data_IF_876833158477
#
_entry.id   IF_876833158477
#
_cell.length_a   1.000
_cell.length_b   1.000
_cell.length_c   1.000
_cell.angle_alpha   90.00
_cell.angle_beta   90.00
_cell.angle_gamma   90.00
#
_symmetry.space_group_name_H-M   'P 1'
#
loop_
_entity.id
_entity.type
_entity.pdbx_description
1 polymer ?
#
# COMPACT_ATOMS: atom_id res chain seq x y z
N UNK A 1 73.06 43.75 34.11
CA UNK A 1 72.53 44.25 33.56
C UNK A 1 71.88 43.52 32.74
N UNK A 2 70.16 43.27 32.87
CA UNK A 2 69.27 42.89 32.08
C UNK A 2 67.50 42.13 32.78
N UNK A 3 66.59 43.05 31.49
CA UNK A 3 66.06 43.56 32.48
C UNK A 3 64.99 42.19 32.65
N UNK A 4 64.00 42.23 33.57
CA UNK A 4 62.51 41.67 33.77
C UNK A 4 61.47 42.16 32.40
N UNK A 5 60.93 41.13 31.32
CA UNK A 5 59.57 41.36 31.04
C UNK A 5 58.36 40.51 31.32
N UNK A 6 57.64 40.86 32.50
CA UNK A 6 56.58 40.42 32.96
C UNK A 6 55.50 40.33 31.49
N UNK A 7 54.65 39.18 31.09
CA UNK A 7 53.82 39.04 30.20
C UNK A 7 52.43 38.75 30.77
N UNK A 8 51.87 39.92 30.99
CA UNK A 8 50.29 40.01 31.62
C UNK A 8 49.27 39.07 30.84
N UNK A 9 49.20 38.03 31.27
CA UNK A 9 47.93 37.22 30.46
C UNK A 9 46.74 37.86 30.79
N UNK A 10 46.03 38.39 30.20
CA UNK A 10 44.71 39.04 30.39
C UNK A 10 43.79 38.08 29.42
N UNK A 11 43.20 37.33 30.68
CA UNK A 11 42.20 36.15 30.49
C UNK A 11 40.75 36.86 30.27
N UNK A 12 40.33 36.72 28.87
CA UNK A 12 39.24 37.47 28.25
C UNK A 12 38.11 36.35 28.21
N UNK A 13 37.07 36.05 30.09
CA UNK A 13 36.25 35.50 30.02
C UNK A 13 35.00 35.58 29.16
N UNK A 14 34.98 35.08 27.83
CA UNK A 14 33.60 35.11 27.31
C UNK A 14 32.52 34.39 27.86
N UNK A 15 31.35 35.18 28.27
CA UNK A 15 30.50 34.68 28.63
C UNK A 15 29.18 34.34 27.86
N UNK A 16 29.44 33.07 27.46
CA UNK A 16 27.67 32.36 26.73
C UNK A 16 26.62 32.89 27.29
N UNK A 17 25.74 34.10 26.93
CA UNK A 17 24.67 33.83 27.44
C UNK A 17 23.42 32.90 26.95
N UNK A 18 23.36 31.57 27.24
CA UNK A 18 22.00 31.11 26.96
C UNK A 18 21.35 31.53 27.53
N UNK A 19 20.20 32.10 26.92
CA UNK A 19 18.48 32.64 26.58
C UNK A 19 18.09 31.63 26.95
N UNK A 20 16.55 31.93 27.97
CA UNK A 20 15.68 31.09 28.33
C UNK A 20 15.67 29.89 27.52
N UNK A 21 15.63 28.45 27.84
CA UNK A 21 15.18 27.02 27.22
C UNK A 21 13.91 26.95 27.39
N UNK A 22 13.50 28.15 26.28
CA UNK A 22 12.03 27.91 26.22
C UNK A 22 11.57 26.37 25.85
N UNK A 23 10.85 25.65 26.76
CA UNK A 23 10.14 23.95 26.59
C UNK A 23 9.73 23.98 25.20
N UNK A 24 10.69 23.53 24.51
CA UNK A 24 10.26 23.32 23.00
C UNK A 24 8.78 22.06 23.58
N UNK A 25 7.54 22.26 23.11
CA UNK A 25 6.68 21.42 23.49
C UNK A 25 7.06 20.13 22.85
N UNK A 26 6.82 18.99 23.61
CA UNK A 26 7.07 17.66 23.28
C UNK A 26 6.02 17.54 22.47
N UNK A 27 7.21 17.08 21.66
CA UNK A 27 6.52 16.51 19.96
C UNK A 27 5.19 15.04 21.23
N UNK A 28 4.38 14.90 20.00
CA UNK A 28 3.57 14.47 21.31
C UNK A 28 3.57 12.99 20.65
N UNK A 29 4.04 12.00 22.39
CA UNK A 29 4.51 10.75 22.12
C UNK A 29 3.90 10.40 20.90
N UNK A 30 4.57 9.96 20.01
CA UNK A 30 4.39 8.81 19.00
C UNK A 30 3.14 7.84 19.23
N UNK A 31 1.96 7.88 19.17
CA UNK A 31 1.18 6.67 19.44
C UNK A 31 1.75 5.40 18.62
N UNK A 32 3.14 4.49 19.14
CA UNK A 32 2.99 3.63 18.90
C UNK A 32 1.97 2.57 18.22
N UNK A 33 1.74 2.70 17.04
CA UNK A 33 0.51 1.70 16.63
C UNK A 33 0.57 0.02 17.09
N UNK A 34 0.41 -0.47 17.76
CA UNK A 34 0.56 -2.07 17.68
C UNK A 34 0.05 -2.92 17.31
N UNK A 35 0.53 -2.74 16.09
CA UNK A 35 0.56 -3.57 14.77
C UNK A 35 1.46 -3.04 13.60
N UNK A 36 1.84 -4.31 12.77
CA UNK A 36 2.33 -3.51 11.61
C UNK A 36 1.40 -4.00 10.09
N UNK A 37 1.68 -3.30 9.38
CA UNK A 37 1.04 -3.34 8.48
C UNK A 37 1.85 -3.51 6.89
N UNK A 38 0.92 -4.33 6.30
CA UNK A 38 1.28 -4.91 4.95
C UNK A 38 0.97 -3.93 4.19
N UNK A 39 1.82 -3.30 3.13
CA UNK A 39 1.06 -2.66 2.36
C UNK A 39 1.46 -3.90 1.18
N UNK A 40 0.23 -4.23 0.71
CA UNK A 40 0.51 -4.68 -0.75
C UNK A 40 -0.22 -3.87 -2.46
N UNK A 41 0.80 -4.04 -2.73
CA UNK A 41 1.06 -3.19 -4.22
C UNK A 41 0.86 -3.75 -5.57
N UNK A 42 -0.51 -3.97 -5.99
CA UNK A 42 -0.47 -4.57 -7.37
C UNK A 42 0.31 -3.89 -8.40
N UNK A 43 0.84 -4.94 -9.18
CA UNK A 43 2.07 -3.59 -10.26
C UNK A 43 2.25 -5.00 -11.30
N UNK A 44 2.63 -4.23 -12.05
CA UNK A 44 3.04 -4.83 -13.28
C UNK A 44 3.61 -3.02 -14.57
N UNK A 45 4.61 -2.78 -14.70
CA UNK A 45 5.36 -1.69 -15.76
C UNK A 45 5.02 -0.57 -15.30
N UNK A 46 5.07 -0.58 -13.69
CA UNK A 46 5.17 0.83 -13.09
C UNK A 46 6.05 1.34 -12.30
N UNK A 47 7.47 0.87 -12.72
CA UNK A 47 8.92 1.66 -12.32
C UNK A 47 8.52 2.95 -11.86
N UNK A 48 8.78 3.54 -12.79
CA UNK A 48 8.60 5.24 -12.31
C UNK A 48 7.86 5.44 -11.09
N UNK A 49 6.63 4.81 -10.99
CA UNK A 49 5.69 5.00 -10.14
C UNK A 49 5.96 4.54 -9.13
N UNK A 50 6.61 3.29 -8.69
CA UNK A 50 7.34 2.79 -7.38
C UNK A 50 8.63 3.44 -7.34
N UNK A 51 9.23 3.84 -8.11
CA UNK A 51 10.41 5.01 -7.38
C UNK A 51 9.81 6.08 -6.45
N UNK A 52 8.82 7.02 -7.13
CA UNK A 52 8.39 7.83 -6.53
C UNK A 52 7.13 6.94 -5.41
N UNK A 53 6.61 5.99 -5.22
CA UNK A 53 5.76 5.91 -4.36
C UNK A 53 6.33 5.45 -3.03
N UNK A 54 7.51 4.15 -2.61
CA UNK A 54 8.26 3.71 -1.75
C UNK A 54 8.78 5.23 -0.80
N UNK A 55 9.32 5.73 -1.31
CA UNK A 55 10.14 6.54 -0.39
C UNK A 55 9.20 7.92 0.25
N UNK A 56 7.79 8.28 -0.56
CA UNK A 56 6.77 8.61 0.13
C UNK A 56 5.91 8.01 0.81
N UNK A 57 5.86 6.80 0.61
CA UNK A 57 4.97 6.14 1.35
C UNK A 57 5.84 5.70 2.46
N UNK A 58 7.30 5.42 2.54
CA UNK A 58 7.97 4.90 3.95
C UNK A 58 7.34 6.35 5.16
N UNK A 59 7.98 7.58 4.30
CA UNK A 59 8.37 8.84 4.89
C UNK A 59 6.78 8.85 5.68
N UNK A 60 5.81 9.03 5.05
CA UNK A 60 4.37 9.09 5.44
C UNK A 60 4.13 8.38 6.49
N UNK A 61 4.20 7.12 6.42
CA UNK A 61 3.38 6.06 7.47
C UNK A 61 4.69 6.06 8.77
N UNK A 62 6.02 6.33 8.46
CA UNK A 62 6.98 6.46 9.58
C UNK A 62 6.96 7.48 10.15
N UNK A 63 6.47 8.83 9.58
CA UNK A 63 5.81 10.01 10.28
C UNK A 63 4.82 10.16 11.12
N UNK A 64 4.56 8.53 11.36
CA UNK A 64 2.59 8.70 11.51
C UNK A 64 3.03 7.12 12.54
N UNK A 65 4.07 7.07 12.79
CA UNK A 65 4.37 6.17 14.01
C UNK A 65 3.90 4.87 13.27
N UNK A 66 3.72 4.28 11.66
CA UNK A 66 2.83 3.16 11.52
C UNK A 66 4.28 2.05 11.48
N UNK A 67 4.00 1.11 11.82
CA UNK A 67 5.64 0.22 11.49
C UNK A 67 5.13 -0.71 10.31
N UNK A 68 5.48 -0.59 8.78
CA UNK A 68 5.04 -1.55 7.61
C UNK A 68 5.76 -2.22 6.96
N UNK A 69 5.50 -2.64 6.42
CA UNK A 69 6.44 -3.82 5.37
C UNK A 69 6.02 -3.66 3.70
N UNK A 70 6.58 -3.42 2.87
CA UNK A 70 6.15 -3.59 1.65
C UNK A 70 6.01 -4.73 0.66
N UNK A 71 5.03 -4.81 -0.07
CA UNK A 71 5.05 -6.07 -0.74
C UNK A 71 4.59 -5.82 -2.22
N UNK A 72 5.54 -5.92 -3.11
CA UNK A 72 5.26 -5.40 -4.35
C UNK A 72 4.73 -6.78 -5.30
N UNK A 73 3.61 -7.09 -5.67
CA UNK A 73 3.43 -8.46 -6.49
C UNK A 73 3.14 -7.95 -7.81
N UNK A 74 4.32 -8.59 -8.67
CA UNK A 74 4.68 -8.05 -10.02
C UNK A 74 4.02 -9.11 -10.58
N UNK A 75 2.94 -9.21 -11.61
CA UNK A 75 2.17 -9.65 -13.11
C UNK A 75 3.06 -10.06 -13.55
N UNK A 76 3.61 -11.25 -14.32
CA UNK A 76 4.76 -11.35 -15.56
C UNK A 76 4.29 -12.23 -16.52
N UNK A 77 2.90 -12.59 -16.05
CA UNK A 77 2.17 -13.10 -17.25
C UNK A 77 1.93 -12.17 -18.16
N UNK A 78 1.56 -12.60 -19.79
CA UNK A 78 1.05 -11.95 -20.48
C UNK A 78 -0.70 -12.05 -20.59
N UNK A 79 -1.19 -12.31 -19.64
CA UNK A 79 -2.55 -12.03 -19.32
C UNK A 79 -2.98 -10.43 -18.77
N UNK A 80 -4.31 -10.05 -19.49
CA UNK A 80 -4.30 -8.67 -18.87
C UNK A 80 -4.45 -8.74 -17.42
N UNK A 81 -3.60 -7.19 -17.35
CA UNK A 81 -3.56 -6.69 -15.80
C UNK A 81 -4.88 -7.18 -14.86
N UNK A 82 -4.66 -8.25 -13.74
CA UNK A 82 -5.59 -8.58 -13.10
C UNK A 82 -5.02 -7.78 -11.53
N UNK A 83 -5.48 -6.90 -11.00
CA UNK A 83 -5.64 -6.12 -9.30
C UNK A 83 -5.86 -7.09 -8.42
N UNK A 84 -7.50 -7.85 -8.77
CA UNK A 84 -8.35 -8.36 -7.74
C UNK A 84 -7.34 -9.76 -7.28
N UNK A 85 -7.16 -10.82 -8.50
CA UNK A 85 -5.94 -11.68 -7.92
C UNK A 85 -4.70 -11.44 -7.71
N UNK A 86 -4.43 -10.33 -8.06
CA UNK A 86 -2.94 -9.82 -7.60
C UNK A 86 -2.95 -9.62 -6.18
N UNK A 87 -3.78 -8.87 -5.76
CA UNK A 87 -3.77 -8.29 -4.19
C UNK A 87 -4.41 -9.84 -3.30
N UNK A 88 -5.15 -10.52 -3.79
CA UNK A 88 -5.47 -12.01 -3.58
C UNK A 88 -4.15 -12.61 -3.24
N UNK A 89 -3.20 -12.74 -3.91
CA UNK A 89 -1.81 -13.02 -4.24
C UNK A 89 -1.00 -12.73 -2.97
N UNK A 90 -0.53 -11.22 -2.78
CA UNK A 90 -0.22 -10.07 -2.12
C UNK A 90 -0.65 -11.14 -0.70
N UNK A 91 -2.02 -10.91 0.01
CA UNK A 91 -1.88 -11.26 0.89
C UNK A 91 -1.35 -12.86 1.17
N UNK A 92 -2.44 -13.35 0.47
CA UNK A 92 -1.20 -15.36 1.09
C UNK A 92 0.66 -15.23 0.89
N UNK A 93 0.91 -14.41 0.00
CA UNK A 93 2.14 -14.35 -0.22
C UNK A 93 2.93 -13.70 0.99
N UNK A 94 2.25 -12.70 1.26
CA UNK A 94 3.25 -11.84 2.61
C UNK A 94 2.79 -12.64 4.07
N UNK A 95 1.50 -13.65 4.37
CA UNK A 95 1.54 -14.23 5.43
C UNK A 95 2.46 -15.47 5.38
N UNK A 96 2.61 -16.42 4.41
CA UNK A 96 3.72 -16.81 3.56
C UNK A 96 5.20 -16.44 4.21
N UNK A 97 5.47 -15.59 3.95
CA UNK A 97 6.83 -14.55 4.54
C UNK A 97 7.11 -14.71 5.83
N UNK A 98 5.51 -14.04 6.64
CA UNK A 98 5.84 -13.50 7.63
C UNK A 98 5.92 -14.76 8.86
N UNK A 99 4.85 -15.88 8.35
CA UNK A 99 4.94 -17.00 9.23
C UNK A 99 5.34 -18.22 9.24
N UNK A 100 6.47 -18.41 7.75
CA UNK A 100 7.41 -19.46 7.16
C UNK A 100 8.24 -19.23 7.25
N UNK A 101 9.06 -17.73 6.96
CA UNK A 101 10.11 -17.22 6.76
C UNK A 101 9.88 -18.26 4.68
N UNK A 102 10.93 -17.19 3.90
CA UNK A 102 11.59 -17.35 2.73
C UNK A 102 12.84 -17.11 1.89
N UNK A 103 13.04 -17.88 0.96
CA UNK A 103 14.58 -17.53 0.37
C UNK A 103 14.24 -16.97 -0.69
N UNK A 104 15.36 -15.34 -0.28
CA UNK A 104 14.94 -14.32 -1.24
C UNK A 104 16.37 -13.92 -1.76
N UNK A 105 16.66 -14.40 -2.85
CA UNK A 105 17.90 -14.41 -3.51
C UNK A 105 18.44 -12.77 -3.25
N UNK A 106 19.89 -12.73 -3.13
CA UNK A 106 20.99 -12.94 -3.07
C UNK A 106 21.16 -13.64 -1.65
N UNK A 107 19.79 -13.82 -0.46
CA UNK A 107 19.92 -14.02 0.41
C UNK A 107 19.95 -15.64 0.62
N UNK A 108 20.75 -16.03 1.60
CA UNK A 108 21.17 -17.74 1.69
C UNK A 108 20.68 -18.20 2.81
N UNK A 109 19.78 -17.26 3.70
CA UNK A 109 18.67 -17.99 4.57
C UNK A 109 17.18 -17.56 4.49
N UNK A 110 16.79 -17.99 4.51
CA UNK A 110 15.07 -17.96 4.70
C UNK A 110 15.23 -16.56 5.72
N UNK A 111 14.53 -15.05 5.50
CA UNK A 111 14.12 -14.32 6.23
C UNK A 111 12.54 -14.47 6.32
N UNK A 112 12.59 -14.16 7.51
CA UNK A 112 11.11 -14.01 8.37
C UNK A 112 10.89 -12.51 8.58
N UNK A 113 9.83 -12.24 8.24
CA UNK A 113 9.21 -11.23 7.40
C UNK A 113 8.22 -10.97 9.17
N UNK A 114 8.38 -9.88 9.67
CA UNK A 114 7.62 -9.01 10.68
C UNK A 114 5.88 -9.39 10.33
N UNK A 115 5.32 -10.09 11.19
CA UNK A 115 3.39 -10.20 11.41
C UNK A 115 2.91 -9.37 11.14
N UNK A 116 1.74 -8.81 10.17
CA UNK A 116 1.23 -7.95 9.45
C UNK A 116 -0.10 -8.53 10.06
N UNK A 117 -1.38 -8.22 10.73
CA UNK A 117 -2.71 -8.23 11.12
C UNK A 117 -3.33 -7.35 10.81
N UNK A 118 -2.72 -5.84 9.85
CA UNK A 118 -3.49 -5.42 9.13
C UNK A 118 -2.70 -5.39 7.48
N UNK A 119 -4.05 -5.60 6.77
CA UNK A 119 -3.10 -5.27 5.20
C UNK A 119 -3.81 -3.77 4.61
N UNK A 120 -2.82 -3.08 3.78
CA UNK A 120 -3.53 -1.64 2.97
C UNK A 120 -2.78 -2.25 1.59
N UNK A 121 -4.46 -2.40 1.06
CA UNK A 121 -4.37 -2.77 -0.47
C UNK A 121 -4.60 -1.33 -1.04
N UNK A 122 -3.11 -1.28 -1.93
CA UNK A 122 -2.35 -0.20 -2.33
C UNK A 122 -2.18 0.12 -3.88
N UNK A 123 -2.57 0.85 -4.68
CA UNK A 123 -2.40 1.52 -5.56
C UNK A 123 -1.13 2.10 -5.82
N UNK A 124 -0.28 1.89 -6.95
CA UNK A 124 1.16 2.21 -6.47
C UNK A 124 1.37 3.56 -7.25
N UNK A 125 0.28 4.15 -7.82
CA UNK A 125 -0.19 5.83 -8.53
C UNK A 125 -1.08 7.17 -7.34
N UNK A 126 -1.02 6.93 -6.57
CA UNK A 126 -1.98 7.32 -5.29
C UNK A 126 -1.56 7.41 -4.12
N UNK A 127 -0.83 8.71 -4.27
CA UNK A 127 -0.15 9.55 -3.04
C UNK A 127 -0.94 10.04 -2.02
N UNK A 128 -0.61 10.14 -0.47
CA UNK A 128 -1.43 10.61 0.32
C UNK A 128 -0.67 11.59 0.52
N UNK A 129 -1.20 13.18 0.54
CA UNK A 129 -0.55 14.03 0.76
C UNK A 129 -0.85 14.62 2.29
N UNK A 130 -2.41 14.76 2.30
CA UNK A 130 -2.59 14.90 3.79
C UNK A 130 -2.50 13.91 5.19
N UNK A 131 -1.21 14.68 5.68
CA UNK A 131 -1.10 14.09 6.96
C UNK A 131 -2.24 13.29 8.10
N UNK A 132 -3.56 14.32 8.18
CA UNK A 132 -4.91 13.52 8.60
C UNK A 132 -5.32 12.20 8.44
N UNK A 133 -5.26 11.79 7.39
CA UNK A 133 -5.67 10.68 6.13
C UNK A 133 -5.06 9.43 7.65
N UNK A 134 -5.61 8.30 8.12
CA UNK A 134 -5.22 7.07 8.80
C UNK A 134 -5.03 6.10 8.13
N UNK A 135 -4.17 6.13 8.65
CA UNK A 135 -3.16 4.36 8.08
C UNK A 135 -2.81 3.66 9.25
N UNK A 136 -2.71 4.69 11.02
CA UNK A 136 -3.06 4.29 12.11
C UNK A 136 -3.97 2.74 12.93
N UNK A 137 -4.98 2.67 11.65
CA UNK A 137 -6.40 2.10 11.40
C UNK A 137 -6.26 0.55 12.20
N UNK A 138 -6.71 0.14 13.37
CA UNK A 138 -6.87 -1.02 13.74
C UNK A 138 -7.95 -1.01 14.03
N UNK A 139 -9.16 -1.84 13.20
CA UNK A 139 -10.24 -2.10 13.80
C UNK A 139 -10.84 -3.52 12.97
N UNK A 140 -12.26 -3.90 13.00
CA UNK A 140 -12.38 -5.47 12.31
C UNK A 140 -13.07 -4.72 11.00
N UNK A 141 -13.55 -3.68 10.97
CA UNK A 141 -14.54 -2.95 9.73
C UNK A 141 -13.09 -2.59 8.83
N UNK A 142 -13.44 -2.73 7.76
CA UNK A 142 -12.61 -2.10 6.42
C UNK A 142 -12.64 -0.84 6.43
N UNK A 143 -11.59 0.31 6.27
CA UNK A 143 -11.32 1.11 6.61
C UNK A 143 -10.91 2.17 5.13
N UNK A 144 -11.76 2.42 4.07
CA UNK A 144 -11.67 3.34 3.11
C UNK A 144 -11.04 4.69 3.02
N UNK A 145 -9.89 4.68 2.54
CA UNK A 145 -8.63 5.95 2.67
C UNK A 145 -9.19 6.77 2.23
N UNK A 146 -9.83 6.70 0.91
CA UNK A 146 -9.36 7.45 -0.45
C UNK A 146 -11.07 7.20 -1.18
N UNK A 147 -12.34 7.70 -0.07
CA UNK A 147 -13.81 7.50 -1.11
C UNK A 147 -13.79 8.65 -1.97
N UNK A 148 -14.54 8.48 -2.89
CA UNK A 148 -14.68 9.50 -4.18
C UNK A 148 -14.74 10.71 -3.98
N UNK A 149 -15.38 11.33 -2.74
CA UNK A 149 -14.85 12.80 -2.65
C UNK A 149 -13.69 13.07 -2.43
N UNK A 150 -12.54 12.73 -2.29
CA UNK A 150 -11.45 12.63 -2.12
C UNK A 150 -10.78 11.97 -3.18
N UNK A 151 -10.77 11.34 -4.25
CA UNK A 151 -10.26 10.96 -5.32
C UNK A 151 -10.23 11.67 -6.39
N UNK A 152 -9.08 12.05 -7.18
CA UNK A 152 -8.67 12.79 -8.18
C UNK A 152 -9.72 13.23 -9.40
N UNK A 153 -9.53 11.59 -9.59
CA UNK A 153 -10.24 11.08 -10.82
C UNK A 153 -11.78 10.89 -10.42
N UNK A 154 -11.91 9.88 -9.86
CA UNK A 154 -13.11 9.22 -9.68
C UNK A 154 -14.31 9.88 -8.59
N UNK A 155 -14.32 11.33 -8.30
CA UNK A 155 -15.32 12.24 -7.31
C UNK A 155 -16.49 12.10 -7.86
N UNK A 156 -16.77 11.72 -8.88
CA UNK A 156 -18.25 11.48 -9.33
C UNK A 156 -18.86 10.48 -8.86
N UNK A 157 -18.30 9.26 -8.91
CA UNK A 157 -18.35 8.07 -8.36
C UNK A 157 -18.99 7.47 -7.19
N UNK A 158 -19.70 7.71 -6.50
CA UNK A 158 -20.76 7.64 -5.21
C UNK A 158 -19.87 6.30 -4.47
N UNK A 159 -20.66 5.34 -5.37
CA UNK A 159 -19.94 4.57 -4.64
C UNK A 159 -18.54 3.40 -5.08
N UNK A 160 -17.66 4.50 -5.02
CA UNK A 160 -16.11 3.74 -5.38
C UNK A 160 -15.35 3.05 -4.17
N UNK A 161 -14.85 2.18 -4.69
CA UNK A 161 -13.88 1.69 -3.50
C UNK A 161 -12.39 1.01 -3.77
N UNK A 162 -12.12 1.21 -5.01
CA UNK A 162 -10.97 1.51 -5.49
C UNK A 162 -9.65 2.04 -4.90
N UNK A 163 -8.50 2.14 -4.92
CA UNK A 163 -7.47 2.92 -4.98
C UNK A 163 -6.68 1.98 -3.43
N UNK A 164 -7.07 2.87 -2.30
CA UNK A 164 -6.51 2.34 -1.00
C UNK A 164 -7.56 1.63 0.34
N UNK A 165 -7.34 0.63 0.84
CA UNK A 165 -8.28 0.31 1.35
C UNK A 165 -7.20 -0.73 2.65
N UNK A 166 -7.38 -0.51 3.85
CA UNK A 166 -7.22 -1.03 5.05
C UNK A 166 -8.22 -1.89 5.29
N UNK A 167 -7.79 -2.86 5.86
CA UNK A 167 -8.49 -4.15 6.61
C UNK A 167 -7.85 -5.30 6.90
N UNK A 168 -8.45 -5.69 8.21
CA UNK A 168 -7.58 -6.75 8.59
C UNK A 168 -7.56 -8.15 7.83
N UNK A 169 -6.24 -8.87 7.89
CA UNK A 169 -5.86 -10.03 7.49
C UNK A 169 -7.27 -11.13 7.65
N UNK A 170 -7.82 -11.33 8.63
CA UNK A 170 -9.17 -11.71 9.09
C UNK A 170 -10.80 -11.56 8.66
N UNK A 171 -10.49 -10.13 8.37
CA UNK A 171 -11.88 -9.34 7.58
C UNK A 171 -11.62 -9.81 6.12
N UNK A 172 -10.33 -10.41 5.51
CA UNK A 172 -10.14 -10.32 4.20
C UNK A 172 -10.87 -11.61 3.88
N UNK A 173 -10.46 -12.40 4.84
CA UNK A 173 -9.85 -13.86 4.75
C UNK A 173 -11.34 -14.48 4.66
N UNK A 174 -12.11 -13.71 5.60
CA UNK A 174 -13.53 -13.76 5.89
C UNK A 174 -14.39 -13.80 4.69
N UNK A 175 -14.22 -12.23 3.64
CA UNK A 175 -14.83 -11.88 2.43
C UNK A 175 -14.53 -12.91 1.70
N UNK A 176 -13.34 -14.13 1.57
CA UNK A 176 -12.90 -14.93 0.76
C UNK A 176 -12.18 -13.58 -0.84
N UNK A 177 -11.53 -12.43 0.02
CA UNK A 177 -10.37 -11.63 -0.81
C UNK A 177 -11.33 -10.85 -2.26
N UNK A 178 -10.83 -10.85 -3.20
CA UNK A 178 -11.76 -10.17 -4.52
C UNK A 178 -11.70 -11.53 -5.94
N UNK A 179 -12.73 -11.22 -6.28
CA UNK A 179 -12.73 -12.17 -7.03
C UNK A 179 -12.04 -12.55 -8.33
N UNK A 180 -11.39 -13.85 -9.12
CA UNK A 180 -10.48 -13.72 -9.76
C UNK A 180 -10.40 -13.84 -11.06
N UNK A 181 -11.85 -13.30 -11.65
CA UNK A 181 -12.01 -13.03 -12.80
C UNK A 181 -12.07 -11.53 -13.67
N UNK A 182 -11.51 -11.12 -12.86
CA UNK A 182 -11.82 -9.44 -13.50
C UNK A 182 -10.26 -9.23 -13.87
N UNK A 183 -10.15 -9.02 -15.24
CA UNK A 183 -8.93 -9.64 -16.00
C UNK A 183 -9.31 -7.92 -17.01
N UNK A 184 -8.05 -7.12 -16.69
CA UNK A 184 -8.01 -5.60 -17.51
C UNK A 184 -8.76 -4.92 -16.22
N UNK A 185 -9.08 -3.83 -16.91
CA UNK A 185 -9.10 -2.34 -15.64
C UNK A 185 -11.22 -2.44 -15.39
N UNK A 186 -11.17 -2.01 -14.38
CA UNK A 186 -12.48 -1.52 -13.38
C UNK A 186 -13.57 -3.15 -12.75
N UNK A 187 -14.60 -2.51 -11.74
CA UNK A 187 -15.49 -3.66 -11.83
C UNK A 187 -15.18 -4.39 -10.80
N UNK A 188 -13.69 -5.19 -10.61
CA UNK A 188 -13.09 -5.51 -9.58
C UNK A 188 -13.59 -5.27 -7.94
N UNK A 189 -13.35 -3.81 -7.97
CA UNK A 189 -13.74 -2.89 -6.61
C UNK A 189 -15.27 -3.50 -6.55
N UNK A 190 -16.26 -2.77 -7.21
CA UNK A 190 -17.11 -2.80 -6.87
C UNK A 190 -17.50 -4.45 -6.74
N UNK A 191 -16.87 -5.14 -7.10
CA UNK A 191 -17.88 -6.46 -7.09
C UNK A 191 -16.88 -6.94 -5.38
N UNK A 192 -16.31 -6.70 -5.11
CA UNK A 192 -15.36 -6.91 -3.83
C UNK A 192 -16.25 -6.03 -2.55
N UNK A 193 -16.87 -4.74 -2.91
CA UNK A 193 -17.84 -3.92 -2.19
C UNK A 193 -19.35 -4.88 -2.39
N UNK A 194 -19.36 -5.67 -3.22
CA UNK A 194 -21.01 -6.69 -2.63
C UNK A 194 -20.25 -7.66 -1.60
N UNK A 195 -19.26 -8.17 -2.02
CA UNK A 195 -19.08 -9.02 -1.32
C UNK A 195 -18.83 -8.50 0.57
N UNK A 196 -18.49 -7.43 0.28
CA UNK A 196 -18.25 -6.68 1.81
C UNK A 196 -20.04 -6.59 2.35
N UNK A 197 -20.84 -5.91 1.72
CA UNK A 197 -22.54 -6.14 1.46
C UNK A 197 -22.79 -6.85 1.89
N UNK A 198 -22.40 -8.35 1.20
CA UNK A 198 -23.44 -9.65 1.86
C UNK A 198 -22.82 -10.11 3.43
N UNK A 199 -21.82 -9.64 3.87
CA UNK A 199 -21.19 -9.80 5.11
C UNK A 199 -21.61 -9.20 5.98
N UNK A 200 -22.36 -8.00 5.79
CA UNK A 200 -22.94 -6.75 6.49
C UNK A 200 -21.76 -6.09 6.77
N UNK A 201 -20.66 -5.97 6.23
CA UNK A 201 -19.59 -4.90 6.48
C UNK A 201 -19.87 -3.58 6.57
N UNK A 202 -19.76 -2.75 7.32
CA UNK A 202 -19.96 -1.19 6.93
C UNK A 202 -17.82 -1.43 6.37
N UNK A 203 -18.05 -0.54 5.40
CA UNK A 203 -16.67 0.69 5.02
C UNK A 203 -16.63 1.58 5.94
N UNK A 204 -15.65 2.14 6.53
CA UNK A 204 -15.48 3.23 7.24
C UNK A 204 -15.07 4.00 6.09
N UNK A 205 -15.11 5.49 5.91
CA UNK A 205 -14.28 6.13 5.63
C UNK A 205 -14.14 7.89 5.96
N UNK A 206 -13.10 8.81 5.96
CA UNK A 206 -13.41 10.08 6.79
C UNK A 206 -14.87 10.23 6.66
N UNK A 207 -15.11 11.37 7.54
CA UNK A 207 -16.01 11.82 7.62
C UNK A 207 -16.01 12.79 6.60
N UNK A 208 -17.28 12.84 5.88
CA UNK A 208 -17.19 13.80 4.09
C UNK A 208 -17.15 15.22 5.15
N UNK A 209 -16.23 15.96 4.47
CA UNK A 209 -15.99 17.58 4.41
C UNK A 209 -15.44 18.25 3.09
N UNK A 210 -16.13 19.49 2.42
CA UNK A 210 -15.36 19.81 1.84
C UNK A 210 -13.47 20.40 1.71
N UNK A 211 -12.73 19.58 1.08
CA UNK A 211 -10.97 19.65 1.47
C UNK A 211 -10.71 20.72 1.31
N UNK A 212 -10.06 22.22 2.03
CA UNK A 212 -9.45 23.01 1.34
C UNK A 212 -8.12 22.65 0.38
N UNK A 213 -7.63 21.57 0.32
CA UNK A 213 -6.70 21.39 -0.53
C UNK A 213 -6.67 20.01 -1.21
N UNK A 214 -5.98 19.15 -2.12
CA UNK A 214 -5.97 18.17 -2.50
C UNK A 214 -5.68 17.25 -1.21
N UNK A 215 -6.10 16.00 -1.13
CA UNK A 215 -5.39 15.10 -0.38
C UNK A 215 -4.51 13.91 -0.44
N UNK A 216 -4.64 13.63 -2.05
CA UNK A 216 -4.40 12.72 -2.54
C UNK A 216 -3.78 13.56 -3.78
N UNK A 217 -2.39 13.02 -4.76
CA UNK A 217 -1.92 13.38 -5.63
C UNK A 217 -1.98 11.70 -6.81
N UNK A 218 -2.00 11.78 -7.77
CA UNK A 218 -2.82 10.47 -8.51
C UNK A 218 -1.52 10.74 -9.55
N UNK A 219 -0.23 10.10 -9.39
CA UNK A 219 0.60 9.83 -10.56
C UNK A 219 0.43 9.21 -11.82
N UNK A 220 -0.58 8.99 -12.61
CA UNK A 220 -0.72 8.08 -13.55
C UNK A 220 -0.64 8.78 -14.67
N UNK A 221 0.72 8.55 -15.26
CA UNK A 221 0.90 8.79 -16.99
C UNK A 221 0.01 8.34 -17.88
N UNK A 222 0.06 9.32 -18.92
CA UNK A 222 -0.92 9.20 -20.07
C UNK A 222 -0.77 8.22 -20.82
N UNK A 223 1.00 7.61 -20.66
CA UNK A 223 1.69 6.37 -21.14
C UNK A 223 1.05 5.11 -20.79
N UNK A 224 0.67 5.34 -19.51
CA UNK A 224 0.33 3.89 -19.07
C UNK A 224 -1.25 3.49 -19.70
N UNK A 225 -1.01 3.03 -20.87
CA UNK A 225 -3.00 2.78 -21.26
C UNK A 225 -3.44 1.54 -20.35
N UNK A 226 -5.09 1.94 -20.03
CA UNK A 226 -5.81 1.06 -19.23
C UNK A 226 -6.48 0.17 -20.58
N UNK A 227 -5.80 -1.35 -20.29
CA UNK A 227 -6.93 -2.55 -20.92
C UNK A 227 -8.26 -2.59 -20.44
N UNK A 228 -9.12 -2.45 -20.87
CA UNK A 228 -10.44 -2.73 -20.26
C UNK A 228 -11.39 -3.91 -20.68
N UNK A 229 -12.18 -5.07 -19.81
CA UNK A 229 -13.19 -5.67 -21.26
C UNK A 229 -14.14 -4.67 -20.77
N UNK A 230 -14.75 -4.52 -22.33
CA UNK A 230 -16.01 -4.06 -22.46
C UNK A 230 -17.52 -4.23 -21.28
N UNK A 231 -17.99 -3.11 -21.15
CA UNK A 231 -18.94 -2.69 -19.99
C UNK A 231 -20.15 -4.06 -20.59
N UNK A 232 -19.94 -4.68 -21.37
CA UNK A 232 -21.06 -4.94 -21.92
C UNK A 232 -20.85 -6.57 -21.53
N UNK A 233 -19.72 -6.62 -21.27
CA UNK A 233 -19.62 -8.19 -20.71
C UNK A 233 -20.00 -8.24 -19.41
N UNK A 234 -20.88 -9.51 -19.61
CA UNK A 234 -21.78 -9.75 -18.24
C UNK A 234 -20.92 -10.41 -16.80
N UNK A 235 -19.76 -10.59 -17.22
CA UNK A 235 -19.08 -10.67 -15.71
C UNK A 235 -18.82 -9.09 -15.06
N UNK A 236 -18.52 -7.96 -15.86
CA UNK A 236 -18.39 -7.40 -14.81
C UNK A 236 -19.44 -6.59 -14.07
N UNK A 237 -20.95 -7.39 -13.96
CA UNK A 237 -22.19 -6.91 -13.64
C UNK A 237 -22.76 -8.26 -12.37
N UNK A 238 -22.33 -9.19 -12.83
CA UNK A 238 -22.81 -11.08 -11.73
C UNK A 238 -21.63 -10.41 -10.58
N UNK A 239 -22.33 -10.85 -9.53
CA UNK A 239 -22.05 -11.06 -8.47
C UNK A 239 -21.25 -12.89 -8.05
N UNK A 240 -19.70 -12.35 -8.20
CA UNK A 240 -18.92 -14.00 -8.24
C UNK A 240 -18.63 -14.64 -6.93
N UNK A 241 -19.54 -15.31 -6.89
CA UNK A 241 -19.96 -16.50 -5.25
C UNK A 241 -18.81 -17.74 -5.46
N UNK A 242 -18.09 -17.94 -6.49
CA UNK A 242 -17.61 -19.24 -7.09
C UNK A 242 -15.61 -18.72 -6.58
N UNK A 243 -15.46 -17.75 -7.04
CA UNK A 243 -14.20 -17.43 -6.95
C UNK A 243 -13.24 -16.56 -5.64
N UNK A 244 -12.56 -16.88 -5.55
CA UNK A 244 -11.71 -15.40 -3.97
C UNK A 244 -10.35 -16.01 -3.92
N UNK A 245 -9.93 -15.45 -2.72
CA UNK A 245 -9.17 -15.81 -1.84
C UNK A 245 -8.32 -17.32 -1.60
N UNK A 246 -9.61 -18.01 -1.81
CA UNK A 246 -9.10 -19.94 -1.36
C UNK A 246 -8.70 -20.20 -2.49
N UNK A 247 -9.61 -20.14 -3.71
CA UNK A 247 -9.19 -20.88 -5.24
C UNK A 247 -8.50 -19.44 -5.91
N UNK A 248 -7.86 -18.68 -5.87
CA UNK A 248 -6.66 -17.88 -6.34
C UNK A 248 -5.22 -18.85 -6.94
N UNK A 249 -5.28 -18.86 -8.43
CA UNK A 249 -4.56 -19.86 -8.96
C UNK A 249 -3.47 -19.09 -9.97
N UNK A 250 -2.00 -19.11 -9.06
CA UNK A 250 -0.76 -18.66 -9.67
C UNK A 250 0.54 -19.37 -9.48
N UNK A 251 1.30 -19.35 -9.91
CA UNK A 251 2.68 -20.01 -10.02
C UNK A 251 3.89 -18.57 -9.09
N UNK A 252 4.87 -18.97 -8.50
CA UNK A 252 5.35 -17.64 -8.08
C UNK A 252 6.83 -18.56 -8.83
N UNK A 253 7.47 -17.25 -10.09
CA UNK A 253 8.48 -17.26 -10.52
C UNK A 253 9.69 -17.28 -9.41
N UNK A 254 10.03 -15.86 -8.64
CA UNK A 254 10.55 -15.43 -7.64
C UNK A 254 10.22 -14.57 -7.03
N UNK A 255 11.42 -14.67 -6.08
CA UNK A 255 11.00 -13.08 -4.91
C UNK A 255 12.21 -12.62 -4.87
N UNK A 256 12.41 -11.29 -4.60
CA UNK A 256 13.30 -10.68 -4.81
C UNK A 256 13.40 -9.54 -3.83
N UNK A 257 14.39 -8.49 -2.97
CA UNK A 257 14.50 -7.85 -2.16
C UNK A 257 14.87 -6.76 -2.55
N UNK A 258 14.22 -5.74 -2.86
CA UNK A 258 14.79 -4.65 -3.82
C UNK A 258 15.12 -3.18 -2.28
N UNK A 259 15.45 -2.28 -3.21
CA UNK A 259 15.82 -1.00 -1.96
C UNK A 259 15.90 -0.13 -2.80
N UNK A 260 14.94 0.98 -2.99
CA UNK A 260 14.67 2.61 -3.66
C UNK A 260 14.97 3.44 -2.48
N UNK A 261 15.92 3.95 -2.78
CA UNK A 261 15.89 5.80 -1.71
C UNK A 261 15.86 5.17 -0.34
N UNK A 262 16.80 3.90 -0.18
CA UNK A 262 17.07 3.33 1.20
C UNK A 262 15.65 2.47 2.22
N UNK A 263 15.03 2.61 1.46
CA UNK A 263 13.58 2.10 1.49
C UNK A 263 13.34 0.46 0.84
N UNK A 264 13.04 -0.92 1.90
CA UNK A 264 13.25 -1.69 1.53
C UNK A 264 11.56 -2.39 0.85
N UNK A 265 11.56 -3.12 0.09
CA UNK A 265 10.19 -3.75 -0.50
C UNK A 265 10.52 -5.11 -1.00
N UNK A 266 9.57 -5.92 -0.96
CA UNK A 266 9.42 -7.34 -1.37
C UNK A 266 8.98 -7.71 -2.43
N UNK A 267 9.26 -7.96 -3.65
CA UNK A 267 8.92 -7.99 -5.16
C UNK A 267 8.71 -9.57 -5.13
N UNK A 268 7.50 -9.72 -5.38
CA UNK A 268 6.80 -11.42 -5.38
C UNK A 268 6.55 -11.27 -7.22
N UNK A 269 7.55 -11.71 -8.41
CA UNK A 269 6.75 -12.39 -9.43
C UNK A 269 5.51 -13.64 -9.99
N UNK A 270 4.53 -13.33 -10.13
CA UNK A 270 3.73 -14.46 -9.85
C UNK A 270 3.48 -14.54 -11.74
N UNK A 271 3.19 -15.82 -11.81
CA UNK A 271 2.34 -15.74 -12.95
C UNK A 271 0.84 -16.49 -12.79
N UNK A 272 0.01 -15.41 -12.74
CA UNK A 272 -1.35 -16.14 -12.61
C UNK A 272 -2.31 -16.21 -13.70
N UNK A 273 -2.43 -17.64 -13.33
CA UNK A 273 -3.21 -19.11 -13.92
C UNK A 273 -4.66 -18.09 -14.56
N UNK A 274 -5.01 -18.10 -16.31
CA UNK A 274 -6.08 -17.74 -16.53
C UNK A 274 -6.83 -19.46 -17.00
N UNK A 275 -7.92 -19.55 -17.00
CA UNK A 275 -8.79 -20.33 -17.69
C UNK A 275 -9.58 -19.79 -18.78
N UNK A 276 -9.00 -19.83 -20.36
CA UNK A 276 -9.49 -19.16 -21.08
C UNK A 276 -11.34 -19.35 -21.59
N UNK A 277 -11.54 -21.11 -21.05
CA UNK A 277 -12.90 -21.36 -21.19
C UNK A 277 -13.86 -20.75 -19.83
N UNK A 278 -13.65 -20.46 -19.11
CA UNK A 278 -14.11 -19.56 -17.90
C UNK A 278 -14.09 -17.89 -17.97
N UNK A 279 -12.56 -17.69 -18.89
CA UNK A 279 -12.34 -15.89 -18.57
C UNK A 279 -11.92 -15.78 -19.90
N UNK A 280 -12.65 -16.22 -21.16
CA UNK A 280 -11.38 -15.61 -22.56
C UNK A 280 -11.31 -14.73 -22.55
N UNK A 281 -11.80 -13.76 -21.86
CA UNK A 281 -11.54 -12.02 -22.37
C UNK A 281 -9.86 -12.04 -21.22
N UNK A 282 -9.25 -12.99 -20.83
CA UNK A 282 -8.04 -12.60 -19.85
C UNK A 282 -6.71 -12.65 -20.97
N UNK A 283 -6.88 -13.09 -22.15
CA UNK A 283 -6.05 -12.49 -22.84
C UNK A 283 -6.56 -11.32 -23.98
N UNK A 284 -5.30 -10.64 -24.52
CA UNK A 284 -6.02 -9.75 -25.60
C UNK A 284 -6.02 -10.41 -27.08
N UNK A 285 -7.51 -10.19 -27.75
CA UNK A 285 -7.68 -11.09 -28.72
C UNK A 285 -7.33 -9.76 -29.51
#
# INVERSE_FOLDING_TARGET
MLLLMGMSFVLTLVIFWRGPVIPTQRSPLLTTVNHKLAVIVPFRERFSDLMVFLPHMADFLTSKGVSHTFYVINQVDDYRFNRGMLLNVGVKESELMETHGTLVPPLTQPVRLPTCRMIALHDVDLLPLDRSLKYEYFGSLPYHVVPSWLHPIYHYYANYLGGIMLISRETFARVDGFSNRFWGWGREDDEFGRRLKDLQLKVLTEKKSVPAQAKFQHIHSKMNKRKSVPFSNPITHIRDRVTGLHSVRYNVTSRIKIAVSGVDAWVTNVELFCDPLETPYCVDT
#
